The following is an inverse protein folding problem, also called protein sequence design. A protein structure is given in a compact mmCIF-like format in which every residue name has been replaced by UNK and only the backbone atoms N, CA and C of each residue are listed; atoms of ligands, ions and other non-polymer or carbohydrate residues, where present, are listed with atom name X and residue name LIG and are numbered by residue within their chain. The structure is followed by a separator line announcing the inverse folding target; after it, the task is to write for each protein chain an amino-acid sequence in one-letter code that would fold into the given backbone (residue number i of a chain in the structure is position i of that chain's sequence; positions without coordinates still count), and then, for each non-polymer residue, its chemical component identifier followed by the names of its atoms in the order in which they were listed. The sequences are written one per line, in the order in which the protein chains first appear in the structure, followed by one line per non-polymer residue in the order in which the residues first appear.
data_IF_667085414067
#
_entry.id   IF_667085414067
#
_cell.length_a   1.000
_cell.length_b   1.000
_cell.length_c   1.000
_cell.angle_alpha   90.00
_cell.angle_beta   90.00
_cell.angle_gamma   90.00
#
_symmetry.space_group_name_H-M   'P 1'
#
loop_
_entity.id
_entity.type
_entity.pdbx_description
1 polymer ?
#
# COMPACT_ATOMS: atom_id res chain seq x y z
N UNK A 1 -17.17 5.78 1.76
CA UNK A 1 -17.39 4.38 2.48
C UNK A 1 -16.14 4.00 3.62
N UNK A 2 -17.13 3.54 4.16
CA UNK A 2 -15.38 3.44 6.41
C UNK A 2 -15.07 2.05 5.79
N UNK A 3 -15.22 0.78 5.41
CA UNK A 3 -15.33 -0.21 5.45
C UNK A 3 -14.53 -0.92 4.21
N UNK A 4 -13.36 -0.20 3.64
CA UNK A 4 -12.99 -0.71 2.93
C UNK A 4 -11.26 -1.02 3.23
N UNK A 5 -10.71 -1.85 3.23
CA UNK A 5 -8.87 -2.35 2.73
C UNK A 5 -8.42 -1.13 2.41
N UNK A 6 -7.21 -0.76 2.87
CA UNK A 6 -6.62 0.56 2.52
C UNK A 6 -5.19 -0.54 2.62
N UNK A 7 -4.16 0.46 1.88
CA UNK A 7 -2.50 -0.35 1.58
C UNK A 7 -1.82 -0.01 3.49
N UNK A 8 -1.36 -0.35 3.57
CA UNK A 8 -0.24 0.10 5.17
C UNK A 8 0.05 1.14 4.11
N UNK A 9 0.19 2.44 5.23
CA UNK A 9 1.06 3.73 4.89
C UNK A 9 -0.24 4.62 3.79
N UNK A 10 -1.58 4.81 4.14
CA UNK A 10 -2.38 5.06 3.65
C UNK A 10 -2.76 6.28 3.95
N UNK A 11 -2.44 7.39 5.06
CA UNK A 11 -2.81 8.25 4.93
C UNK A 11 -1.81 9.40 4.45
N UNK A 12 -2.13 10.57 5.17
CA UNK A 12 -1.69 11.86 4.17
C UNK A 12 -0.35 12.51 4.64
N UNK A 13 0.72 13.26 3.44
CA UNK A 13 1.72 14.13 4.15
C UNK A 13 1.57 15.04 4.45
N UNK A 14 1.92 15.50 5.33
CA UNK A 14 2.02 16.92 6.15
C UNK A 14 2.75 17.50 5.89
N UNK A 15 2.76 19.24 5.95
CA UNK A 15 3.37 20.51 6.25
C UNK A 15 4.81 19.87 7.24
N UNK A 16 4.56 19.29 7.87
CA UNK A 16 5.94 19.00 8.53
C UNK A 16 6.62 17.84 8.27
N UNK A 17 6.38 17.08 7.14
CA UNK A 17 7.01 16.50 6.04
C UNK A 17 8.17 16.94 5.48
N UNK A 18 8.08 18.55 4.90
CA UNK A 18 8.41 18.81 4.18
C UNK A 18 10.17 19.78 5.19
N UNK A 19 11.12 19.07 4.21
CA UNK A 19 12.63 19.59 5.34
C UNK A 19 13.34 20.89 4.03
N UNK A 20 13.53 22.03 4.36
CA UNK A 20 14.44 23.19 3.08
C UNK A 20 15.38 22.63 2.58
N UNK A 21 16.09 21.27 2.72
CA UNK A 21 16.85 20.55 2.06
C UNK A 21 16.60 19.52 1.19
N UNK A 22 16.14 18.85 1.17
CA UNK A 22 15.67 17.47 0.89
C UNK A 22 14.80 17.67 -0.51
N UNK A 23 15.43 16.49 -1.36
CA UNK A 23 14.83 15.75 -2.55
C UNK A 23 13.50 15.98 -2.40
N UNK A 24 12.24 15.89 -3.50
CA UNK A 24 11.38 15.74 -3.24
C UNK A 24 10.65 14.22 -3.07
N UNK A 25 11.55 12.93 -3.59
CA UNK A 25 11.23 11.79 -3.64
C UNK A 25 11.54 11.43 -2.18
N UNK A 26 12.67 12.13 -1.83
CA UNK A 26 13.02 11.64 -0.45
C UNK A 26 11.92 12.17 1.09
N UNK A 27 11.21 13.53 0.61
CA UNK A 27 10.04 13.80 1.38
C UNK A 27 9.35 12.62 1.28
N UNK A 28 8.77 12.27 -0.15
CA UNK A 28 7.90 11.09 0.07
C UNK A 28 7.94 9.84 0.58
N UNK A 29 8.89 9.82 0.62
CA UNK A 29 9.84 7.95 0.98
C UNK A 29 9.49 8.58 2.22
N UNK A 30 10.05 9.54 2.83
CA UNK A 30 9.60 9.66 4.95
C UNK A 30 8.74 9.69 5.46
N UNK A 31 7.80 10.38 4.35
CA UNK A 31 6.13 10.46 4.88
C UNK A 31 5.51 9.17 4.50
N UNK A 32 5.96 8.20 3.14
CA UNK A 32 5.48 7.13 3.55
C UNK A 32 6.05 5.86 4.61
N UNK A 33 7.29 6.64 4.89
CA UNK A 33 8.13 5.65 6.26
C UNK A 33 6.96 5.95 7.58
N UNK A 34 6.85 7.18 7.54
CA UNK A 34 6.04 7.66 8.93
C UNK A 34 4.58 7.20 9.03
N UNK A 35 3.99 7.58 8.35
CA UNK A 35 2.18 6.76 7.75
C UNK A 35 2.43 5.29 7.86
N UNK A 36 3.62 4.47 7.29
CA UNK A 36 4.06 3.23 7.92
C UNK A 36 3.82 3.08 9.32
N UNK A 37 5.15 3.81 9.96
CA UNK A 37 4.93 3.72 11.07
C UNK A 37 3.94 3.90 12.61
N UNK A 38 3.10 4.72 12.19
CA UNK A 38 1.99 5.06 12.90
C UNK A 38 1.17 4.17 12.66
N UNK A 39 0.76 3.64 11.65
CA UNK A 39 -0.62 2.57 11.41
C UNK A 39 0.40 1.22 11.90
N UNK A 40 1.34 0.64 11.97
CA UNK A 40 1.89 -0.85 11.95
C UNK A 40 3.00 -1.16 13.27
N UNK A 41 3.71 0.54 13.72
CA UNK A 41 4.56 0.41 14.75
C UNK A 41 5.80 0.16 14.48
N UNK A 42 5.95 -0.53 13.17
CA UNK A 42 7.23 -0.80 12.23
C UNK A 42 8.13 0.35 12.65
N UNK A 43 9.41 -0.12 13.09
CA UNK A 43 10.27 1.30 13.19
C UNK A 43 11.45 1.32 12.24
N UNK A 44 11.87 2.60 11.92
CA UNK A 44 12.77 3.12 10.60
C UNK A 44 14.12 1.75 10.57
N UNK A 45 13.98 1.44 11.89
CA UNK A 45 15.03 0.50 11.71
C UNK A 45 15.17 -1.06 11.17
N UNK A 46 13.61 -1.71 11.41
CA UNK A 46 13.35 -2.30 10.50
C UNK A 46 13.23 -2.59 9.10
N UNK A 47 13.52 -1.05 8.56
CA UNK A 47 13.29 -0.38 7.18
C UNK A 47 14.47 -0.97 6.49
N UNK A 48 14.54 -1.93 5.10
CA UNK A 48 15.68 -1.95 4.64
C UNK A 48 16.08 -1.00 3.30
N UNK A 49 15.00 -0.73 2.61
CA UNK A 49 14.67 0.16 1.66
C UNK A 49 12.83 0.69 1.18
N UNK A 50 12.70 2.10 1.04
CA UNK A 50 11.17 2.54 0.32
C UNK A 50 11.67 2.72 -0.99
N UNK A 51 10.89 2.37 -2.21
CA UNK A 51 10.86 2.77 -3.46
C UNK A 51 9.44 3.02 -4.00
N UNK A 52 9.64 4.22 -4.56
CA UNK A 52 8.98 5.65 -5.29
C UNK A 52 8.33 4.15 -6.48
N UNK A 53 7.01 3.71 -6.39
CA UNK A 53 6.31 2.90 -7.60
C UNK A 53 6.11 4.44 -9.30
N UNK A 54 5.27 4.71 -8.28
CA UNK A 54 4.41 5.60 -9.14
C UNK A 54 3.66 6.67 -8.60
N UNK A 55 2.75 7.11 -9.37
CA UNK A 55 1.82 7.96 -8.27
C UNK A 55 0.56 7.68 -9.41
N UNK A 56 -0.97 8.01 -8.63
CA UNK A 56 -2.22 7.87 -9.93
C UNK A 56 -3.31 9.43 -9.22
N UNK A 57 -4.00 9.80 -9.94
CA UNK A 57 -4.72 10.94 -9.48
C UNK A 57 -6.03 10.46 -9.39
N UNK A 58 -6.31 10.69 -8.30
CA UNK A 58 -8.05 10.53 -7.81
C UNK A 58 -8.95 11.44 -8.05
N UNK A 59 -9.53 10.93 -9.17
CA UNK A 59 -10.72 12.11 -9.57
C UNK A 59 -11.51 12.66 -9.21
N UNK A 60 -11.86 11.52 -8.27
CA UNK A 60 -13.46 11.79 -6.93
C UNK A 60 -12.27 12.47 -6.31
N UNK A 61 -11.59 12.79 -5.78
CA UNK A 61 -11.19 13.69 -4.76
C UNK A 61 -10.18 15.21 -5.60
N UNK A 62 -10.64 15.62 -6.53
CA UNK A 62 -10.50 16.75 -7.06
C UNK A 62 -8.87 16.28 -8.22
N UNK A 63 -8.91 15.39 -8.41
CA UNK A 63 -7.21 14.93 -9.14
C UNK A 63 -5.71 15.04 -8.03
N UNK A 64 -6.46 15.16 -6.80
CA UNK A 64 -5.63 14.86 -6.05
C UNK A 64 -4.55 13.48 -6.34
N UNK A 65 -2.84 13.61 -5.92
CA UNK A 65 -1.66 13.01 -6.69
C UNK A 65 -1.86 11.93 -5.34
N UNK A 66 -2.19 10.85 -5.42
CA UNK A 66 -1.73 9.74 -4.18
C UNK A 66 -0.28 8.87 -4.92
N UNK A 67 0.28 8.65 -4.06
CA UNK A 67 2.05 8.17 -4.77
C UNK A 67 1.99 6.42 -3.80
N UNK A 68 2.32 5.49 -4.64
CA UNK A 68 2.35 4.38 -4.47
C UNK A 68 3.59 3.42 -4.34
N UNK A 69 4.41 3.56 -2.95
CA UNK A 69 5.02 2.78 -2.73
C UNK A 69 5.32 1.68 -1.88
N UNK A 70 6.90 0.84 -2.20
CA UNK A 70 7.12 -0.52 -1.84
C UNK A 70 7.83 -0.31 -1.12
N UNK A 71 7.64 -0.85 0.31
CA UNK A 71 8.66 -0.62 1.73
C UNK A 71 9.49 -2.45 1.43
N UNK A 72 10.54 -2.47 1.91
CA UNK A 72 10.91 -3.46 1.84
C UNK A 72 11.27 -3.34 3.42
N UNK A 73 10.97 -4.54 4.01
CA UNK A 73 11.32 -4.97 5.92
C UNK A 73 12.30 -5.90 5.81
N UNK A 74 13.61 -5.93 7.00
CA UNK A 74 14.09 -6.59 7.64
C UNK A 74 13.89 -7.68 8.24
N UNK A 75 12.63 -7.93 9.39
CA UNK A 75 12.11 -8.77 9.79
C UNK A 75 11.33 -9.88 9.12
N UNK A 76 11.31 -11.35 8.98
CA UNK A 76 10.44 -12.20 8.09
C UNK A 76 9.20 -11.95 8.59
N UNK A 77 8.33 -12.93 8.30
CA UNK A 77 6.65 -13.00 8.15
C UNK A 77 6.91 -13.08 9.67
N UNK A 78 7.05 -14.06 10.73
CA UNK A 78 6.82 -14.49 11.82
C UNK A 78 7.28 -13.30 12.68
N UNK A 79 8.44 -12.65 12.82
CA UNK A 79 8.70 -11.12 13.81
C UNK A 79 7.65 -10.19 12.94
N UNK A 80 7.33 -10.17 11.69
CA UNK A 80 6.47 -8.94 11.29
C UNK A 80 4.87 -9.13 12.40
N UNK A 81 4.87 -10.70 12.64
CA UNK A 81 3.68 -10.52 12.97
C UNK A 81 3.68 -10.39 14.84
N UNK A 82 5.00 -10.47 15.66
CA UNK A 82 5.04 -9.54 16.77
C UNK A 82 5.14 -8.63 16.90
N UNK A 83 6.01 -7.71 15.45
CA UNK A 83 5.90 -6.28 15.54
C UNK A 83 4.60 -5.54 15.53
N UNK A 84 3.92 -5.73 14.32
CA UNK A 84 2.45 -5.49 14.09
C UNK A 84 1.79 -5.16 15.24
N UNK A 85 1.84 -4.02 16.02
CA UNK A 85 0.74 -3.81 16.58
C UNK A 85 0.27 -2.49 16.44
N UNK A 86 -1.34 -2.71 16.19
CA UNK A 86 -2.13 -1.41 15.57
C UNK A 86 -1.58 -0.37 16.50
N UNK A 87 -2.10 0.77 15.99
CA UNK A 87 -2.16 2.05 16.87
C UNK A 87 -3.43 2.35 16.93
N UNK A 88 -3.68 2.09 18.59
CA UNK A 88 -5.38 1.78 18.88
C UNK A 88 -5.97 3.11 18.17
N UNK A 89 -5.34 4.20 17.59
CA UNK A 89 -5.90 5.74 17.97
C UNK A 89 -6.15 6.19 16.53
N UNK A 90 -5.84 5.25 15.36
CA UNK A 90 -5.97 5.17 14.24
C UNK A 90 -6.41 4.26 13.71
N UNK A 91 -6.61 2.86 13.83
CA UNK A 91 -6.99 1.97 13.53
C UNK A 91 -8.46 0.98 14.11
N UNK A 92 -9.40 0.40 12.71
CA UNK A 92 -9.73 -0.58 13.18
C UNK A 92 -9.25 -1.78 13.12
N UNK A 93 -9.65 -2.32 14.57
CA UNK A 93 -8.89 -3.87 15.20
C UNK A 93 -8.32 -4.93 14.04
N UNK A 94 -9.07 -4.51 12.58
CA UNK A 94 -8.97 -5.65 11.51
C UNK A 94 -7.49 -5.84 10.56
N UNK A 95 -6.67 -5.92 10.62
CA UNK A 95 -5.45 -6.65 9.61
C UNK A 95 -5.23 -7.54 8.96
N UNK A 96 -5.42 -7.20 7.57
CA UNK A 96 -5.20 -8.66 6.60
C UNK A 96 -4.18 -8.31 5.99
N UNK A 97 -3.57 -9.49 6.38
CA UNK A 97 -1.90 -9.79 5.25
C UNK A 97 -2.26 -10.60 4.14
N UNK A 98 -1.95 -10.05 3.23
CA UNK A 98 -2.08 -10.85 2.21
C UNK A 98 -1.18 -11.27 1.17
N UNK A 99 -0.40 -13.26 1.00
CA UNK A 99 0.60 -13.20 0.80
C UNK A 99 0.54 -13.25 -1.04
N UNK A 100 1.43 -11.91 -1.75
CA UNK A 100 1.09 -12.09 -3.16
C UNK A 100 2.73 -12.59 -3.61
N UNK A 101 3.62 -13.51 -2.70
CA UNK A 101 4.59 -13.61 -3.30
C UNK A 101 4.69 -15.32 -2.44
N UNK A 102 5.62 -16.00 -3.82
CA UNK A 102 5.87 -17.47 -3.58
C UNK A 102 7.59 -17.84 -3.49
N UNK A 103 8.41 -17.52 -2.61
CA UNK A 103 9.63 -17.09 -2.98
C UNK A 103 9.68 -15.76 -3.32
N UNK A 104 10.52 -15.77 -4.43
CA UNK A 104 10.80 -14.95 -5.59
C UNK A 104 10.10 -14.88 -6.38
N UNK A 105 9.03 -15.03 -6.62
CA UNK A 105 7.54 -15.25 -7.50
C UNK A 105 6.47 -14.55 -7.26
N UNK A 106 6.45 -13.24 -7.82
CA UNK A 106 5.24 -12.53 -7.76
C UNK A 106 3.77 -13.26 -7.81
N UNK A 107 2.84 -13.25 -7.21
CA UNK A 107 1.92 -13.84 -7.50
C UNK A 107 0.51 -13.38 -7.63
N UNK A 108 0.37 -12.62 -8.85
CA UNK A 108 -0.81 -11.73 -9.34
C UNK A 108 -2.05 -12.51 -9.39
N UNK A 109 -1.91 -13.55 -9.44
CA UNK A 109 -3.02 -14.74 -9.51
C UNK A 109 -3.78 -14.69 -7.94
N UNK A 110 -3.12 -14.77 -6.94
CA UNK A 110 -3.23 -14.99 -5.51
C UNK A 110 -4.17 -13.63 -5.32
N UNK A 111 -3.89 -12.65 -6.18
CA UNK A 111 -4.41 -10.88 -5.67
C UNK A 111 -5.76 -10.75 -6.28
N UNK A 112 -5.70 -11.54 -7.84
CA UNK A 112 -6.73 -11.30 -8.78
C UNK A 112 -8.09 -12.54 -8.09
N UNK A 113 -7.57 -13.26 -7.64
CA UNK A 113 -8.96 -14.17 -6.72
C UNK A 113 -9.55 -13.53 -5.84
N UNK A 114 -8.66 -12.74 -5.29
CA UNK A 114 -9.18 -12.14 -4.20
C UNK A 114 -9.98 -10.83 -4.04
N UNK A 115 -9.60 -9.98 -5.00
CA UNK A 115 -10.13 -8.77 -5.52
C UNK A 115 -11.38 -9.54 -6.29
N UNK A 116 -11.32 -10.53 -7.06
CA UNK A 116 -12.71 -10.79 -7.64
C UNK A 116 -13.32 -11.32 -6.48
N UNK A 117 -13.59 -12.10 -5.84
CA UNK A 117 -14.76 -12.71 -4.71
C UNK A 117 -14.73 -11.96 -4.26
N UNK A 118 -14.24 -10.67 -3.90
CA UNK A 118 -14.92 -9.47 -2.68
C UNK A 118 -14.61 -8.35 -3.12
N UNK A 119 -14.83 -7.60 -4.38
CA UNK A 119 -14.41 -6.32 -4.86
C UNK A 119 -14.89 -4.95 -4.10
N UNK A 120 -15.76 -5.18 -3.54
CA UNK A 120 -16.78 -4.24 -2.79
C UNK A 120 -15.41 -3.80 -1.68
N UNK A 121 -14.42 -4.57 -1.04
CA UNK A 121 -13.78 -4.70 0.49
C UNK A 121 -12.60 -3.94 -0.32
N UNK A 122 -12.13 -3.30 -1.35
CA UNK A 122 -10.83 -2.94 -1.40
C UNK A 122 -11.20 -1.45 -2.01
N UNK A 123 -10.35 -0.44 -1.44
CA UNK A 123 -10.29 0.84 -1.51
C UNK A 123 -9.72 1.35 -3.09
N UNK A 124 -9.69 2.02 -4.01
CA UNK A 124 -9.12 2.27 -4.92
C UNK A 124 -7.18 2.45 -4.71
N UNK A 125 -7.43 2.88 -3.55
CA UNK A 125 -5.73 3.12 -2.45
C UNK A 125 -5.11 1.91 -3.35
N UNK A 126 -5.67 0.64 -2.79
CA UNK A 126 -5.07 -0.95 -2.44
C UNK A 126 -5.11 -1.13 -4.16
N UNK A 127 -6.48 -1.04 -4.51
CA UNK A 127 -6.16 -1.58 -6.27
C UNK A 127 -5.20 -0.93 -6.82
N UNK A 128 -4.99 0.36 -6.82
CA UNK A 128 -3.72 1.04 -7.51
C UNK A 128 -2.15 1.03 -6.54
N UNK A 129 -2.47 0.91 -6.03
CA UNK A 129 -0.70 -0.35 -5.28
C UNK A 129 -0.72 -1.58 -5.80
N UNK A 130 -1.89 -2.45 -6.14
CA UNK A 130 -1.65 -3.75 -6.69
C UNK A 130 -1.26 -3.57 -7.98
N UNK A 131 -2.13 -2.67 -9.19
CA UNK A 131 -1.48 -2.53 -10.60
C UNK A 131 -0.30 -1.83 -10.67
N UNK A 132 0.17 -1.08 -9.49
CA UNK A 132 1.50 -0.27 -9.95
C UNK A 132 3.02 -1.55 -9.61
N UNK A 133 2.21 -2.61 -8.48
CA UNK A 133 2.86 -3.52 -8.10
C UNK A 133 3.36 -4.63 -9.31
N UNK A 134 2.24 -4.85 -10.40
CA UNK A 134 1.92 -5.69 -11.26
C UNK A 134 2.92 -5.05 -12.52
N UNK A 135 2.90 -4.16 -12.57
CA UNK A 135 3.64 -3.15 -13.75
C UNK A 135 5.44 -3.35 -13.36
N UNK A 136 5.52 -2.70 -11.93
CA UNK A 136 6.76 -2.94 -11.45
C UNK A 136 7.64 -4.89 -11.73
N UNK A 137 6.82 -5.38 -11.44
CA UNK A 137 7.08 -6.35 -11.36
C UNK A 137 6.69 -7.23 -12.95
N UNK A 138 6.26 -6.84 -13.81
CA UNK A 138 6.34 -6.72 -15.36
C UNK A 138 5.17 -7.96 -15.58
N UNK A 139 4.39 -8.50 -14.32
CA UNK A 139 3.20 -9.49 -14.76
C UNK A 139 1.77 -8.81 -15.17
N UNK A 140 1.53 -9.77 -15.85
CA UNK A 140 -0.32 -9.74 -16.60
C UNK A 140 -1.03 -9.22 -15.23
N UNK A 141 -2.00 -8.33 -15.63
CA UNK A 141 -3.14 -7.75 -14.64
C UNK A 141 -3.91 -8.79 -15.16
N UNK A 142 -4.94 -9.70 -14.78
CA UNK A 142 -6.06 -10.05 -15.36
C UNK A 142 -7.23 -9.38 -15.09
N UNK A 143 -7.61 -8.42 -14.96
CA UNK A 143 -8.57 -7.65 -14.36
C UNK A 143 -9.33 -7.11 -15.30
N UNK A 144 -9.41 -7.62 -16.39
CA UNK A 144 -10.67 -7.55 -17.70
C UNK A 144 -11.42 -8.51 -17.93
N UNK A 145 -12.72 -8.83 -17.31
CA UNK A 145 -13.40 -9.58 -18.00
C UNK A 145 -14.49 -8.23 -17.89
N UNK A 146 -14.99 -7.53 -19.27
CA UNK A 146 -15.69 -6.36 -19.41
C UNK A 146 -16.91 -6.55 -18.78
N UNK A 147 -17.71 -7.40 -18.06
CA UNK A 147 -18.83 -7.58 -17.74
C UNK A 147 -19.52 -6.84 -16.24
N UNK A 148 -18.72 -6.46 -15.42
CA UNK A 148 -19.45 -6.14 -13.94
C UNK A 148 -18.99 -4.88 -13.40
N UNK A 149 -18.96 -3.62 -13.73
CA UNK A 149 -19.41 -2.61 -12.73
C UNK A 149 -20.48 -2.42 -12.85
N UNK A 150 -21.56 -2.38 -11.68
CA UNK A 150 -22.66 -2.10 -11.24
C UNK A 150 -22.52 -0.36 -11.83
N UNK A 151 -23.55 -0.31 -13.02
CA UNK A 151 -23.82 1.48 -12.77
C UNK A 151 -24.39 2.29 -11.89
#
# INVERSE_FOLDING_TARGET
SSDKLLPSGSGSMDFADLQESQDFREIIIQAAERELHEETNIDANNIQKTEILGFYRDLNRGGKPEFCCLTYLKPNKLELREIITPSQSEQRDDFKTIKIFDGKEFLSSAWDNSLQDSPKEYSLALYMNYFMLCKYFHSTISLYQEENYPQ
#
